data_IF_501098777313
#
_entry.id   IF_501098777313
#
_cell.length_a   1.000
_cell.length_b   1.000
_cell.length_c   1.000
_cell.angle_alpha   90.00
_cell.angle_beta   90.00
_cell.angle_gamma   90.00
#
_symmetry.space_group_name_H-M   'P 1'
#
loop_
_entity.id
_entity.type
_entity.pdbx_description
1 polymer ?
#
# COMPACT_ATOMS: atom_id res chain seq x y z
N UNK A 1 12.72 -23.10 11.14
CA UNK A 1 12.61 -21.36 12.01
C UNK A 1 13.17 -20.55 10.70
N UNK A 2 14.20 -21.34 9.43
CA UNK A 2 14.76 -20.47 8.33
C UNK A 2 13.50 -20.50 7.61
N UNK A 3 12.54 -21.07 7.34
CA UNK A 3 10.91 -21.41 6.13
C UNK A 3 10.54 -20.23 6.76
N UNK A 4 9.90 -20.10 7.81
CA UNK A 4 9.21 -18.55 8.06
C UNK A 4 9.33 -17.63 8.05
N UNK A 5 11.29 -17.45 8.26
CA UNK A 5 11.10 -16.10 7.82
C UNK A 5 11.70 -15.56 6.29
N UNK A 6 11.97 -16.55 5.28
CA UNK A 6 11.78 -16.80 4.25
C UNK A 6 10.42 -16.41 3.77
N UNK A 7 9.73 -16.99 4.25
CA UNK A 7 7.70 -16.93 3.71
C UNK A 7 7.65 -15.41 3.93
N UNK A 8 7.78 -14.64 5.07
CA UNK A 8 7.74 -13.53 5.99
C UNK A 8 8.15 -12.71 4.48
N UNK A 9 9.64 -12.81 4.62
CA UNK A 9 10.27 -11.88 3.64
C UNK A 9 9.56 -11.95 1.81
N UNK A 10 9.24 -12.78 1.90
CA UNK A 10 8.41 -12.86 0.43
C UNK A 10 6.84 -11.69 0.65
N UNK A 11 6.58 -12.54 1.48
CA UNK A 11 5.17 -11.81 1.39
C UNK A 11 5.11 -10.04 1.72
N UNK A 12 6.11 -9.70 2.87
CA UNK A 12 6.22 -8.05 2.84
C UNK A 12 6.58 -7.65 1.43
N UNK A 13 7.66 -8.31 0.69
CA UNK A 13 8.35 -7.91 -0.28
C UNK A 13 7.16 -7.39 -1.35
N UNK A 14 6.14 -8.49 -1.73
CA UNK A 14 5.09 -8.62 -2.44
C UNK A 14 3.69 -7.87 -1.92
N UNK A 15 3.70 -7.45 -1.09
CA UNK A 15 3.02 -6.21 -0.07
C UNK A 15 3.34 -4.57 -0.90
N UNK A 16 4.94 -4.40 -0.48
CA UNK A 16 6.01 -3.35 -0.96
C UNK A 16 5.72 -3.20 -2.38
N UNK A 17 6.10 -4.35 -3.32
CA UNK A 17 6.02 -4.30 -4.69
C UNK A 17 4.58 -3.18 -4.91
N UNK A 18 3.44 -3.91 -4.34
CA UNK A 18 2.29 -3.51 -4.72
C UNK A 18 1.91 -1.88 -4.11
N UNK A 19 2.49 -1.06 -3.03
CA UNK A 19 2.88 0.07 -2.31
C UNK A 19 3.47 0.87 -3.33
N UNK A 20 4.82 0.01 -4.36
CA UNK A 20 5.55 1.10 -5.03
C UNK A 20 4.50 0.82 -6.77
N UNK A 21 3.43 0.15 -6.47
CA UNK A 21 2.85 0.16 -7.85
C UNK A 21 1.81 2.21 -8.22
N UNK A 22 2.79 2.79 -8.32
CA UNK A 22 2.21 3.87 -8.05
C UNK A 22 1.51 4.40 -9.18
N UNK A 23 1.24 3.46 -10.51
CA UNK A 23 0.32 3.62 -11.70
C UNK A 23 -0.89 3.09 -11.63
N UNK A 24 -1.27 2.14 -11.01
CA UNK A 24 -2.55 1.64 -10.23
C UNK A 24 -2.91 2.19 -9.47
N UNK A 25 -1.75 2.77 -8.34
CA UNK A 25 -2.40 3.94 -7.15
C UNK A 25 -2.91 5.12 -7.98
N UNK A 26 -2.19 5.49 -8.79
CA UNK A 26 -2.93 6.76 -9.33
C UNK A 26 -3.94 7.09 -10.45
N UNK A 27 -4.47 5.56 -10.93
CA UNK A 27 -5.57 5.70 -11.69
C UNK A 27 -6.58 4.86 -10.92
N UNK A 28 -6.79 4.31 -9.42
CA UNK A 28 -7.45 4.17 -8.67
C UNK A 28 -7.08 4.15 -7.32
N UNK A 29 -7.16 5.53 -6.81
CA UNK A 29 -6.40 5.88 -5.45
C UNK A 29 -7.35 4.80 -4.20
N UNK A 30 -8.26 5.00 -4.50
CA UNK A 30 -9.58 4.42 -3.15
C UNK A 30 -9.57 2.61 -3.26
N UNK A 31 -9.19 2.32 -4.66
CA UNK A 31 -9.60 0.60 -5.05
C UNK A 31 -8.33 0.25 -4.45
N UNK A 32 -6.91 0.74 -5.13
CA UNK A 32 -5.46 0.38 -4.69
C UNK A 32 -5.35 0.35 -3.28
N UNK A 33 -6.32 1.65 -2.39
CA UNK A 33 -5.91 1.45 -0.81
C UNK A 33 -6.79 0.28 -0.29
N UNK A 34 -7.54 0.02 -0.92
CA UNK A 34 -8.41 -1.27 -0.34
C UNK A 34 -7.48 -2.28 -0.26
N UNK A 35 -7.22 -2.69 -1.62
CA UNK A 35 -6.31 -3.84 -1.56
C UNK A 35 -4.62 -3.96 -0.61
N UNK A 36 -4.54 -2.47 -0.47
CA UNK A 36 -2.97 -3.10 0.25
C UNK A 36 -3.78 -3.00 1.62
N UNK A 37 -4.47 -2.30 2.09
CA UNK A 37 -5.33 -2.93 3.65
C UNK A 37 -5.95 -4.24 4.12
N UNK A 38 -6.84 -4.74 2.67
CA UNK A 38 -6.88 -6.46 2.86
C UNK A 38 -5.63 -7.26 2.45
N UNK A 39 -4.29 -6.98 2.19
CA UNK A 39 -3.44 -7.82 1.98
C UNK A 39 -2.34 -7.63 3.15
N UNK A 40 -2.21 -6.39 3.68
CA UNK A 40 -1.98 -5.97 4.94
C UNK A 40 -2.37 -6.81 6.20
N UNK A 41 -3.69 -6.98 6.37
CA UNK A 41 -4.91 -7.64 7.09
C UNK A 41 -4.73 -9.24 6.98
N UNK A 42 -4.67 -9.77 5.62
CA UNK A 42 -4.05 -11.12 5.19
C UNK A 42 -3.15 -11.53 6.30
N UNK A 43 -1.53 -10.78 5.88
CA UNK A 43 -0.24 -11.06 6.54
C UNK A 43 -0.80 -11.23 8.20
N UNK A 44 -1.70 -10.04 8.73
CA UNK A 44 -1.29 -10.35 10.16
C UNK A 44 -2.46 -11.37 10.54
N UNK A 45 -3.48 -11.72 9.79
CA UNK A 45 -4.48 -13.05 10.05
C UNK A 45 -3.15 -14.19 10.09
N UNK A 46 -2.76 -14.43 9.76
CA UNK A 46 -1.48 -15.30 9.16
C UNK A 46 -0.70 -15.20 10.18
N UNK A 47 -0.32 -14.44 11.09
CA UNK A 47 0.81 -13.97 11.86
C UNK A 47 2.20 -14.38 11.66
N UNK A 48 2.30 -13.65 10.08
CA UNK A 48 2.99 -13.68 9.14
C UNK A 48 4.12 -12.22 9.26
N UNK A 49 3.27 -11.22 9.93
CA UNK A 49 3.47 -9.90 10.39
C UNK A 49 2.83 -9.18 11.84
N UNK A 50 4.11 -8.68 12.83
CA UNK A 50 3.26 -8.52 14.08
C UNK A 50 1.98 -7.40 13.73
N UNK A 51 1.34 -7.10 15.24
CA UNK A 51 0.60 -5.94 15.23
C UNK A 51 1.46 -4.76 14.90
N UNK A 52 2.72 -4.46 15.41
CA UNK A 52 3.26 -3.26 15.24
C UNK A 52 4.14 -3.03 13.51
N UNK A 53 3.96 -3.93 12.98
CA UNK A 53 4.58 -4.21 11.72
C UNK A 53 3.14 -3.71 10.71
N UNK A 54 2.00 -4.68 10.95
CA UNK A 54 0.63 -4.42 10.55
C UNK A 54 -0.27 -2.86 10.96
N UNK A 55 0.10 -1.86 11.69
CA UNK A 55 0.25 -0.73 11.90
C UNK A 55 1.18 -0.04 10.91
N UNK A 56 2.44 0.23 10.39
CA UNK A 56 3.21 0.62 9.50
C UNK A 56 2.52 0.71 8.39
N UNK A 57 1.97 -0.95 7.69
CA UNK A 57 1.64 -1.08 6.79
C UNK A 57 0.51 -0.43 6.93
N UNK A 58 -0.53 0.17 7.56
CA UNK A 58 -1.75 0.69 7.41
C UNK A 58 -1.55 2.01 6.94
N UNK A 59 -0.60 2.88 7.86
CA UNK A 59 0.02 4.19 7.97
C UNK A 59 0.33 4.19 6.79
N UNK A 60 1.63 3.74 5.91
CA UNK A 60 2.21 3.34 4.49
C UNK A 60 0.85 3.22 3.63
N UNK A 61 0.11 2.75 3.64
CA UNK A 61 -0.94 2.62 3.04
C UNK A 61 -2.07 4.13 2.95
N UNK A 62 -1.90 3.94 4.26
CA UNK A 62 -3.14 5.87 4.32
C UNK A 62 -2.10 6.93 3.56
N UNK A 63 -1.02 7.06 3.81
CA UNK A 63 -0.13 8.03 3.29
C UNK A 63 0.01 8.18 1.40
N UNK A 64 0.40 6.53 1.39
CA UNK A 64 0.04 6.54 -0.60
C UNK A 64 -1.61 7.14 -1.16
N UNK A 65 -2.57 6.27 -0.11
CA UNK A 65 -3.91 7.33 -0.57
C UNK A 65 -3.81 9.04 -0.91
N UNK A 66 -3.35 9.47 0.72
CA UNK A 66 -2.79 10.39 0.75
C UNK A 66 -2.12 11.27 -0.67
N UNK A 67 -1.25 10.99 -0.97
CA UNK A 67 -0.18 11.07 -2.18
C UNK A 67 -1.16 10.89 -3.44
N UNK A 68 -1.93 10.06 -3.81
CA UNK A 68 -2.43 9.75 -4.70
C UNK A 68 -3.49 10.77 -5.20
N UNK A 69 -4.30 10.96 -3.84
CA UNK A 69 -5.29 12.35 -4.27
C UNK A 69 -4.93 13.55 -4.19
N UNK A 70 -3.63 13.99 -3.72
CA UNK A 70 -3.00 15.32 -3.67
C UNK A 70 -2.14 15.01 -5.29
N UNK A 71 -1.64 14.31 -5.65
CA UNK A 71 -1.20 13.87 -6.90
C UNK A 71 -2.26 14.27 -8.18
N UNK A 72 -3.52 13.58 -7.87
CA UNK A 72 -4.74 14.04 -8.70
C UNK A 72 -5.41 15.33 -8.99
N UNK A 73 -5.17 15.84 -7.94
CA UNK A 73 -5.35 17.60 -7.64
C UNK A 73 -4.24 18.28 -8.40
N UNK A 74 -3.16 18.00 -8.00
CA UNK A 74 -2.07 18.91 -9.33
C UNK A 74 -2.59 18.95 -10.44
N UNK A 75 -2.64 17.56 -10.78
CA UNK A 75 -2.50 17.04 -12.29
C UNK A 75 -4.06 18.33 -12.80
N UNK A 76 -5.06 18.27 -12.12
CA UNK A 76 -6.20 18.74 -12.49
C UNK A 76 -6.03 20.62 -12.20
N UNK A 77 -5.23 21.05 -11.05
CA UNK A 77 -4.89 22.57 -10.98
C UNK A 77 -4.30 22.94 -12.36
N UNK A 78 -2.66 22.26 -13.05
CA UNK A 78 -2.36 22.25 -13.81
C UNK A 78 -2.99 22.51 -15.19
N UNK A 79 -4.35 21.71 -15.33
CA UNK A 79 -5.01 21.60 -16.78
C UNK A 79 -6.27 22.95 -16.75
N UNK A 80 -6.72 23.18 -15.28
CA UNK A 80 -7.66 24.17 -15.20
C UNK A 80 -7.57 25.68 -15.84
N UNK A 81 -6.08 25.99 -16.07
CA UNK A 81 -5.87 27.47 -16.35
C UNK A 81 -5.88 27.99 -17.91
N UNK A 82 -6.50 27.32 -18.49
CA UNK A 82 -6.75 27.69 -20.09
C UNK A 82 -7.99 28.26 -20.51
#
# INVERSE_FOLDING_TARGET
MTALITEKKAAVAAWNMLLDDSTTLLAAPGVHHKLLIKRAGELHSLRIVSPEEFGDMLELADGALAYAIEAQLDFLAINGDS
#
